data_IF_543623623415
#
_entry.id   IF_543623623415
#
_cell.length_a   1.000
_cell.length_b   1.000
_cell.length_c   1.000
_cell.angle_alpha   90.00
_cell.angle_beta   90.00
_cell.angle_gamma   90.00
#
_symmetry.space_group_name_H-M   'P 1'
#
loop_
_entity.id
_entity.type
_entity.pdbx_description
1 polymer ?
#
# COMPACT_ATOMS: atom_id res chain seq x y z
N UNK A 1 5.00 12.08 9.20
CA UNK A 1 4.29 11.53 9.86
C UNK A 1 4.16 11.81 11.19
N UNK A 2 4.87 12.40 12.05
CA UNK A 2 4.46 13.10 13.14
C UNK A 2 3.45 14.19 13.39
N UNK A 3 3.71 14.59 11.80
CA UNK A 3 3.08 16.30 11.81
C UNK A 3 1.81 16.11 11.27
N UNK A 4 1.61 15.03 11.16
CA UNK A 4 -0.13 14.75 10.37
C UNK A 4 -0.65 14.11 11.66
N UNK A 5 0.12 14.04 12.69
CA UNK A 5 -0.69 13.08 14.05
C UNK A 5 -1.06 14.43 15.11
N UNK A 6 -0.16 15.34 15.06
CA UNK A 6 -0.59 16.98 15.64
C UNK A 6 -0.96 17.48 14.75
N UNK A 7 -1.76 17.13 13.98
CA UNK A 7 -2.64 18.12 12.89
C UNK A 7 -4.11 17.18 12.49
N UNK A 8 -3.94 16.29 13.42
CA UNK A 8 -5.28 15.65 13.41
C UNK A 8 -6.06 14.39 12.39
N UNK A 9 -4.43 13.85 11.66
CA UNK A 9 -4.47 12.89 11.01
C UNK A 9 -4.86 11.43 11.99
N UNK A 10 -5.87 10.97 11.48
CA UNK A 10 -6.15 9.29 12.25
C UNK A 10 -6.04 8.26 11.54
N UNK A 11 -5.88 8.37 10.48
CA UNK A 11 -5.47 7.25 9.25
C UNK A 11 -4.41 7.86 8.37
N UNK A 12 -2.93 7.15 8.37
CA UNK A 12 -2.04 7.05 7.50
C UNK A 12 -1.76 5.81 6.62
N UNK A 13 -1.96 6.79 5.40
CA UNK A 13 -1.54 5.67 4.14
C UNK A 13 -0.35 5.53 3.56
N UNK A 14 0.31 4.73 3.26
CA UNK A 14 1.84 4.57 3.07
C UNK A 14 1.79 3.49 1.84
N UNK A 15 1.94 4.03 0.58
CA UNK A 15 2.18 3.19 -0.51
C UNK A 15 3.64 3.60 -0.81
N UNK A 16 4.15 2.51 0.17
CA UNK A 16 5.71 2.53 0.41
C UNK A 16 6.32 1.45 0.91
N UNK A 17 7.74 1.12 0.55
CA UNK A 17 8.00 0.26 1.83
C UNK A 17 9.41 -0.21 1.50
N UNK A 18 9.99 -1.45 2.10
CA UNK A 18 11.37 -2.08 1.33
C UNK A 18 11.14 -3.64 1.22
N UNK A 19 11.80 -3.92 0.55
CA UNK A 19 12.12 -5.19 -0.12
C UNK A 19 12.05 -6.06 0.51
N UNK A 20 11.00 -6.85 0.63
CA UNK A 20 10.61 -8.33 1.76
C UNK A 20 11.72 -8.94 1.94
N UNK A 21 12.41 -9.14 2.65
CA UNK A 21 13.33 -10.17 3.76
C UNK A 21 13.33 -11.71 2.98
N UNK A 22 12.14 -12.71 2.73
CA UNK A 22 11.61 -13.69 2.10
C UNK A 22 11.35 -13.47 0.28
N UNK A 23 11.97 -12.19 -0.37
CA UNK A 23 11.57 -12.05 -1.88
C UNK A 23 12.96 -13.14 -2.50
N UNK A 24 13.05 -13.49 -3.48
CA UNK A 24 13.60 -14.13 -4.07
C UNK A 24 14.89 -13.29 -4.67
N UNK A 25 16.07 -13.86 -4.39
CA UNK A 25 17.41 -12.89 -4.10
C UNK A 25 18.24 -12.80 -5.81
N UNK A 26 17.52 -13.74 -6.61
CA UNK A 26 17.75 -13.74 -8.16
C UNK A 26 16.62 -12.40 -8.66
N UNK A 27 16.10 -12.22 -8.32
CA UNK A 27 15.03 -10.86 -8.87
C UNK A 27 15.29 -9.53 -8.26
N UNK A 28 15.16 -9.93 -6.65
CA UNK A 28 14.84 -8.63 -5.60
C UNK A 28 16.08 -9.28 -4.50
N UNK A 29 16.79 -8.01 -4.09
CA UNK A 29 17.70 -8.26 -3.12
C UNK A 29 17.24 -8.41 -1.87
N UNK A 30 16.62 -9.08 -1.05
CA UNK A 30 16.31 -9.12 -0.06
C UNK A 30 16.55 -8.39 1.11
N UNK A 31 15.60 -6.90 1.91
CA UNK A 31 16.07 -6.35 2.98
C UNK A 31 15.70 -7.05 4.40
N UNK A 32 14.86 -6.68 4.91
CA UNK A 32 14.28 -6.93 6.28
C UNK A 32 13.25 -8.08 6.51
N UNK A 33 14.13 -8.94 7.34
CA UNK A 33 12.94 -10.55 7.73
C UNK A 33 12.60 -10.12 8.69
N UNK A 34 12.70 -9.34 9.71
CA UNK A 34 12.00 -9.68 10.91
C UNK A 34 11.88 -7.77 11.86
N UNK A 35 11.49 -7.89 12.48
CA UNK A 35 10.89 -6.63 13.13
C UNK A 35 12.22 -5.97 13.82
N UNK A 36 13.20 -6.75 14.96
CA UNK A 36 14.46 -6.29 15.36
C UNK A 36 15.09 -5.62 14.07
N UNK A 37 15.31 -6.47 13.14
CA UNK A 37 16.33 -5.93 11.71
C UNK A 37 15.68 -4.62 11.57
N UNK A 38 14.75 -4.82 11.16
CA UNK A 38 13.92 -3.18 10.33
C UNK A 38 13.96 -2.17 11.50
N UNK A 39 13.49 -2.66 12.68
CA UNK A 39 13.45 -1.52 14.03
C UNK A 39 14.72 -0.68 14.52
N UNK A 40 15.90 -1.88 14.00
CA UNK A 40 17.21 -0.98 14.52
C UNK A 40 18.01 -1.02 13.44
N UNK A 41 17.64 -0.50 12.52
CA UNK A 41 18.19 -0.01 10.83
C UNK A 41 17.34 1.18 10.48
N UNK A 42 16.16 1.16 11.24
CA UNK A 42 15.23 2.87 10.61
C UNK A 42 14.46 3.13 11.90
N UNK A 43 15.70 3.36 13.12
CA UNK A 43 14.86 3.91 14.51
C UNK A 43 13.86 4.73 14.47
N UNK A 44 14.64 6.08 13.37
CA UNK A 44 13.36 7.35 13.50
C UNK A 44 12.15 7.49 12.98
N UNK A 45 12.33 6.25 11.16
CA UNK A 45 11.12 6.18 11.06
C UNK A 45 9.98 4.79 11.79
N UNK A 46 10.84 4.14 12.63
CA UNK A 46 9.67 3.34 13.26
C UNK A 46 9.03 4.62 14.53
N UNK A 47 10.20 5.30 15.67
CA UNK A 47 9.66 5.88 16.36
C UNK A 47 8.70 7.62 15.78
N UNK A 48 8.70 7.92 14.55
CA UNK A 48 7.56 8.49 14.07
C UNK A 48 6.24 7.15 13.61
N UNK A 49 6.20 6.17 13.31
CA UNK A 49 4.93 5.51 13.35
C UNK A 49 4.76 4.92 14.18
N UNK A 50 5.45 4.79 15.17
CA UNK A 50 4.56 4.31 16.87
C UNK A 50 4.70 5.46 17.31
N UNK A 51 4.87 6.74 17.12
CA UNK A 51 4.52 8.30 17.80
C UNK A 51 2.46 8.24 17.05
N UNK A 52 2.62 7.99 15.65
CA UNK A 52 1.23 8.31 15.14
C UNK A 52 0.14 7.16 15.93
N UNK A 53 0.40 5.81 15.57
CA UNK A 53 -0.41 4.56 16.55
C UNK A 53 -0.64 5.10 17.74
N UNK A 54 0.41 5.62 18.29
CA UNK A 54 -0.23 6.23 20.44
C UNK A 54 -1.24 7.68 20.10
N UNK A 55 -0.58 8.59 19.43
CA UNK A 55 -0.54 9.85 19.79
C UNK A 55 -1.41 10.58 18.97
N UNK A 56 -1.32 9.97 17.62
CA UNK A 56 -3.07 10.76 16.87
C UNK A 56 -4.28 10.26 17.17
N UNK A 57 -5.17 11.17 16.20
CA UNK A 57 -6.34 10.85 16.78
C UNK A 57 -6.57 12.10 18.40
N UNK A 58 -8.01 11.97 18.90
CA UNK A 58 -8.25 12.61 19.92
C UNK A 58 -8.72 11.23 21.19
N UNK A 59 -8.72 12.21 22.92
CA UNK A 59 -9.18 11.36 23.87
C UNK A 59 -11.25 11.14 23.32
N UNK A 60 -11.34 12.56 23.14
CA UNK A 60 -12.66 12.94 22.73
C UNK A 60 -13.17 12.53 21.19
N UNK A 61 -12.49 12.36 20.63
CA UNK A 61 -12.39 11.73 19.54
C UNK A 61 -13.33 10.51 18.91
N UNK A 62 -13.42 9.92 18.04
CA UNK A 62 -14.12 8.17 17.63
C UNK A 62 -13.34 7.50 18.00
N UNK A 63 -11.64 7.49 18.03
CA UNK A 63 -10.65 7.09 17.97
C UNK A 63 -9.68 7.52 18.81
N UNK A 64 -8.71 7.02 19.63
CA UNK A 64 -8.04 7.00 20.47
C UNK A 64 -6.82 6.56 20.39
N UNK A 65 -5.33 7.00 19.56
CA UNK A 65 -4.33 6.73 18.52
C UNK A 65 -4.85 6.77 17.12
N UNK A 66 -4.07 6.36 16.15
CA UNK A 66 -3.73 6.30 14.69
C UNK A 66 -4.23 5.09 14.27
N UNK A 67 -4.70 4.74 12.50
CA UNK A 67 -4.25 3.63 12.05
C UNK A 67 -3.24 3.77 10.96
N UNK A 68 -2.29 2.59 10.51
CA UNK A 68 -0.99 3.11 9.42
C UNK A 68 -1.60 1.58 8.82
N UNK A 69 -1.99 2.38 7.54
CA UNK A 69 -2.30 1.22 6.20
C UNK A 69 -0.90 1.02 5.23
N UNK A 70 -0.54 0.29 4.94
CA UNK A 70 0.72 -0.27 4.03
C UNK A 70 0.58 -1.09 3.30
N UNK A 71 0.92 -0.55 1.95
CA UNK A 71 1.25 -1.48 0.66
C UNK A 71 2.03 -2.42 1.24
N UNK A 72 1.99 -3.94 1.02
CA UNK A 72 2.33 -5.28 1.68
C UNK A 72 3.65 -5.61 0.61
N UNK A 73 3.78 -5.03 -0.47
CA UNK A 73 4.41 -5.00 -1.04
C UNK A 73 4.54 -6.03 -2.44
N UNK A 74 5.44 -6.14 -3.81
CA UNK A 74 5.28 -6.17 -5.03
C UNK A 74 6.63 -7.31 -5.51
N UNK A 75 7.10 -8.21 -4.76
CA UNK A 75 7.84 -8.82 -5.29
C UNK A 75 7.48 -10.54 -5.34
N UNK A 76 6.59 -10.77 -5.24
CA UNK A 76 5.98 -12.53 -5.06
C UNK A 76 6.55 -13.05 -3.97
N UNK A 77 6.35 -12.95 -2.69
CA UNK A 77 7.45 -13.00 -2.10
C UNK A 77 6.45 -13.50 -0.79
N UNK A 78 6.40 -14.74 -0.09
CA UNK A 78 5.53 -15.59 1.09
C UNK A 78 5.65 -14.54 2.10
N UNK A 79 6.02 -12.97 2.09
CA UNK A 79 5.96 -12.62 3.48
C UNK A 79 5.52 -11.23 2.77
N UNK A 80 5.01 -10.05 3.90
CA UNK A 80 4.77 -9.07 3.00
C UNK A 80 6.28 -8.17 3.97
N UNK A 81 6.45 -6.95 2.80
CA UNK A 81 7.66 -6.03 3.60
C UNK A 81 7.47 -5.19 4.89
N UNK A 82 8.65 -4.76 5.40
CA UNK A 82 8.41 -3.86 6.22
C UNK A 82 8.64 -2.57 5.85
N UNK A 83 7.79 -1.62 6.58
CA UNK A 83 7.34 -1.69 7.47
C UNK A 83 5.75 -2.53 7.75
N UNK A 84 5.33 -2.98 6.48
CA UNK A 84 3.42 -3.31 6.31
C UNK A 84 3.73 -4.65 7.33
N UNK A 85 4.83 -5.73 7.49
CA UNK A 85 4.99 -6.77 7.89
C UNK A 85 5.03 -6.32 9.67
N UNK A 86 5.03 -5.39 10.54
CA UNK A 86 4.74 -5.11 11.34
C UNK A 86 3.50 -5.63 11.97
N UNK A 87 3.32 -5.65 13.40
CA UNK A 87 1.91 -6.51 13.74
C UNK A 87 0.42 -5.56 13.85
N UNK A 88 1.57 -3.93 14.35
CA UNK A 88 0.71 -2.54 14.90
C UNK A 88 0.17 -1.91 13.56
N UNK A 89 0.53 -2.28 12.48
CA UNK A 89 -0.01 -1.94 11.06
C UNK A 89 -0.84 -2.77 10.37
N UNK A 90 -1.67 -1.99 9.59
CA UNK A 90 -2.70 -2.89 8.23
C UNK A 90 -1.59 -2.95 6.95
N UNK A 91 -1.40 -4.53 6.93
CA UNK A 91 -0.49 -4.55 5.18
C UNK A 91 -1.80 -4.98 4.52
N UNK A 92 -1.46 -4.37 3.37
CA UNK A 92 -2.45 -4.74 1.78
C UNK A 92 -1.47 -5.56 0.99
N UNK A 93 -2.27 -6.31 0.56
CA UNK A 93 -1.85 -7.56 -0.59
C UNK A 93 -3.01 -6.85 -1.71
N UNK A 94 -2.17 -7.20 -3.00
CA UNK A 94 -3.00 -6.73 -4.52
C UNK A 94 -3.79 -7.85 -4.77
N UNK A 95 -4.88 -7.53 -5.12
CA UNK A 95 -6.20 -8.34 -5.92
C UNK A 95 -5.87 -8.15 -7.63
N UNK A 96 -6.31 -9.22 -8.59
CA UNK A 96 -6.80 -8.47 -9.90
C UNK A 96 -7.79 -8.16 -9.86
N UNK A 97 -8.75 -8.08 -10.75
CA UNK A 97 -10.21 -7.55 -11.54
C UNK A 97 -11.19 -9.05 -11.08
N UNK A 98 -10.77 -10.46 -11.43
CA UNK A 98 -11.36 -11.17 -11.36
C UNK A 98 -11.08 -11.98 -9.82
N UNK A 99 -10.72 -11.40 -8.60
CA UNK A 99 -10.47 -11.25 -7.30
C UNK A 99 -9.46 -12.38 -6.71
N UNK A 100 -8.89 -12.92 -8.13
CA UNK A 100 -7.49 -13.60 -7.47
C UNK A 100 -6.87 -12.65 -6.84
N UNK A 101 -4.83 -13.05 -6.46
CA UNK A 101 -4.15 -12.41 -5.96
C UNK A 101 -3.14 -11.83 -7.24
N UNK A 102 -2.50 -10.81 -7.57
CA UNK A 102 -2.26 -10.11 -8.48
C UNK A 102 -0.81 -10.62 -8.52
N UNK A 103 0.08 -11.39 -9.84
CA UNK A 103 0.65 -11.97 -9.89
C UNK A 103 2.20 -11.59 -9.13
N UNK A 104 2.15 -10.07 -9.22
CA UNK A 104 3.54 -9.41 -8.19
C UNK A 104 3.23 -9.52 -6.33
N UNK A 105 1.91 -9.69 -6.35
CA UNK A 105 1.64 -9.15 -4.66
C UNK A 105 2.58 -10.36 -3.49
N UNK A 106 3.13 -9.56 -2.38
CA UNK A 106 3.42 -10.25 -1.86
C UNK A 106 2.54 -11.22 -0.97
N UNK A 107 2.37 -12.17 -0.15
CA UNK A 107 1.28 -13.08 0.53
C UNK A 107 2.26 -13.21 2.11
N UNK A 108 0.87 -14.22 2.63
CA UNK A 108 1.67 -15.13 3.88
C UNK A 108 1.44 -14.07 4.69
N UNK A 109 2.45 -14.15 5.52
CA UNK A 109 3.44 -13.59 6.88
C UNK A 109 3.01 -12.50 6.50
N UNK A 110 2.49 -11.60 7.50
CA UNK A 110 2.68 -10.06 7.66
C UNK A 110 1.46 -9.50 6.82
N UNK A 111 0.37 -10.24 6.28
CA UNK A 111 -0.55 -9.70 5.18
C UNK A 111 -1.35 -9.75 6.03
N UNK A 112 -2.52 -8.42 6.41
CA UNK A 112 -3.66 -8.43 6.85
C UNK A 112 -4.88 -8.69 6.02
N UNK A 113 -4.84 -7.98 5.07
CA UNK A 113 -6.29 -7.78 4.61
C UNK A 113 -5.62 -7.67 2.87
N UNK A 114 -6.54 -7.80 1.73
CA UNK A 114 -6.63 -7.84 0.46
C UNK A 114 -7.20 -6.50 -0.11
N UNK A 115 -7.16 -5.92 -1.21
CA UNK A 115 -7.92 -5.14 -1.76
C UNK A 115 -7.47 -5.08 -3.28
N UNK A 116 -8.19 -4.73 -3.63
CA UNK A 116 -7.92 -3.97 -5.86
C UNK A 116 -6.57 -3.22 -6.12
N UNK A 117 -5.94 -3.99 -6.35
CA UNK A 117 -4.41 -3.55 -7.08
C UNK A 117 -3.92 -3.42 -8.59
N UNK A 118 -5.04 -4.02 -9.11
CA UNK A 118 -4.31 -4.28 -10.42
C UNK A 118 -3.87 -5.43 -10.73
N UNK A 119 -3.98 -6.43 -11.92
CA UNK A 119 -2.83 -7.48 -12.68
C UNK A 119 -2.98 -6.63 -13.93
N UNK A 120 -1.76 -6.06 -14.75
CA UNK A 120 -1.61 -6.05 -16.07
C UNK A 120 -1.21 -7.19 -16.83
N UNK A 121 -0.06 -7.95 -16.06
CA UNK A 121 0.35 -9.10 -16.94
C UNK A 121 -0.84 -10.08 -17.16
N UNK A 122 -1.90 -10.19 -16.00
CA UNK A 122 -2.72 -11.06 -16.58
C UNK A 122 -3.86 -10.89 -17.57
N UNK A 123 -4.34 -9.43 -17.71
CA UNK A 123 -5.00 -9.28 -18.54
C UNK A 123 -4.45 -8.65 -19.65
N UNK A 124 -3.08 -8.58 -20.29
CA UNK A 124 -1.91 -8.20 -21.45
C UNK A 124 -2.98 -8.20 -22.76
N UNK A 125 -3.41 -9.51 -22.43
CA UNK A 125 -4.42 -9.91 -23.67
C UNK A 125 -5.37 -9.23 -23.99
N UNK A 126 -5.93 -8.52 -23.41
CA UNK A 126 -7.56 -7.74 -23.31
C UNK A 126 -6.98 -6.52 -23.41
N UNK A 127 -7.07 -6.11 -24.54
CA UNK A 127 -6.59 -4.58 -24.84
C UNK A 127 -5.64 -4.60 -26.46
N UNK A 128 -5.58 -3.36 -26.68
CA UNK A 128 -5.10 -2.89 -28.12
C UNK A 128 -3.98 -1.83 -27.81
N UNK A 129 -2.26 -1.92 -28.32
CA UNK A 129 -2.16 -1.04 -28.68
C UNK A 129 -1.22 -0.66 -26.78
N UNK A 130 -1.11 0.45 -26.96
CA UNK A 130 -0.51 1.44 -25.16
C UNK A 130 -1.52 1.19 -24.35
N UNK A 131 -2.72 0.71 -24.69
CA UNK A 131 -3.89 0.53 -23.56
C UNK A 131 -3.94 -1.06 -23.18
N UNK A 132 -2.76 -1.98 -24.24
CA UNK A 132 -2.79 -3.36 -23.44
C UNK A 132 -2.58 -4.00 -22.07
N UNK A 133 -3.24 -4.63 -21.19
CA UNK A 133 -3.50 -4.95 -20.22
C UNK A 133 -4.21 -3.76 -19.08
N UNK A 134 -4.83 -2.61 -19.79
CA UNK A 134 -4.60 -1.07 -18.86
C UNK A 134 -5.85 -1.73 -18.36
N UNK A 135 -7.08 -2.58 -18.71
CA UNK A 135 -8.29 -3.23 -17.93
C UNK A 135 -7.95 -3.12 -17.01
N UNK A 136 -7.15 -4.03 -17.13
CA UNK A 136 -6.92 -4.90 -15.65
C UNK A 136 -6.18 -3.87 -14.25
N UNK A 137 -5.60 -3.05 -14.79
CA UNK A 137 -5.06 -1.73 -13.74
C UNK A 137 -6.28 -0.66 -12.82
N UNK A 138 -5.71 -0.42 -11.89
CA UNK A 138 -6.46 0.69 -11.49
C UNK A 138 -6.66 1.89 -11.54
N UNK A 139 -7.55 2.79 -12.50
CA UNK A 139 -7.71 4.23 -13.04
C UNK A 139 -7.88 5.16 -11.89
N UNK A 140 -6.87 5.98 -12.02
CA UNK A 140 -6.58 7.25 -10.99
C UNK A 140 -6.58 8.63 -11.12
N UNK A 141 -6.35 9.53 -10.78
CA UNK A 141 -6.04 10.76 -11.09
C UNK A 141 -4.67 10.69 -11.10
N UNK A 142 -3.69 11.15 -11.96
CA UNK A 142 -2.14 11.38 -11.98
C UNK A 142 -2.10 13.34 -12.35
N UNK A 143 -0.89 13.59 -12.19
CA UNK A 143 -0.53 15.36 -12.20
C UNK A 143 -0.26 15.12 -13.61
N UNK A 144 -1.11 16.09 -14.26
CA UNK A 144 -0.76 16.25 -16.27
C UNK A 144 0.67 16.55 -16.53
N UNK A 145 1.53 17.26 -15.58
CA UNK A 145 3.09 16.51 -15.86
C UNK A 145 3.79 15.45 -16.12
N UNK A 146 2.94 14.28 -15.66
CA UNK A 146 3.38 12.99 -15.75
C UNK A 146 2.66 12.12 -16.84
N UNK A 147 1.59 12.31 -16.99
CA UNK A 147 0.55 11.93 -18.40
C UNK A 147 1.27 12.23 -19.43
N UNK A 148 2.25 13.72 -19.80
CA UNK A 148 2.07 14.25 -20.94
C UNK A 148 1.37 14.33 -22.44
N UNK A 149 0.21 13.56 -22.09
CA UNK A 149 -1.09 13.51 -23.29
C UNK A 149 -2.25 14.79 -22.73
N UNK A 150 -1.90 15.14 -24.06
CA UNK A 150 -3.57 15.95 -24.46
C UNK A 150 -4.66 15.08 -24.76
N UNK A 151 -5.72 15.16 -24.44
CA UNK A 151 -6.71 14.06 -24.55
C UNK A 151 -7.82 14.07 -23.50
N UNK A 152 -9.00 13.39 -23.47
CA UNK A 152 -9.82 12.82 -22.87
C UNK A 152 -9.56 12.31 -21.17
N UNK A 153 -8.42 11.73 -21.27
CA UNK A 153 -7.57 11.18 -19.95
C UNK A 153 -6.67 11.85 -19.75
N UNK A 154 -6.44 12.87 -20.41
CA UNK A 154 -5.33 13.87 -19.59
C UNK A 154 -5.38 14.20 -18.30
N UNK A 155 -4.02 13.85 -16.84
CA UNK A 155 -4.57 13.84 -15.51
C UNK A 155 -4.95 12.67 -14.79
N UNK A 156 -5.26 11.55 -15.70
CA UNK A 156 -5.74 10.13 -15.46
C UNK A 156 -4.44 9.00 -15.65
N UNK A 157 -4.82 8.16 -15.27
CA UNK A 157 -3.69 6.77 -15.62
C UNK A 157 -4.18 5.62 -15.00
N UNK A 158 -3.49 4.88 -15.86
CA UNK A 158 -4.11 3.56 -15.20
C UNK A 158 -2.46 2.63 -14.65
N UNK A 159 -2.50 2.29 -13.19
CA UNK A 159 -1.36 1.65 -12.50
C UNK A 159 -1.66 0.14 -11.77
N UNK A 160 -0.66 -0.86 -11.44
CA UNK A 160 -1.13 -1.42 -10.78
C UNK A 160 -0.26 -1.20 -9.71
N UNK A 161 -0.26 -2.43 -8.15
CA UNK A 161 0.22 -2.42 -7.15
C UNK A 161 -0.18 -2.70 -5.74
N UNK A 162 0.27 -2.88 -5.14
CA UNK A 162 -0.10 -2.96 -3.86
C UNK A 162 0.03 -1.44 -3.20
N UNK A 163 0.17 -0.55 -3.98
CA UNK A 163 0.26 0.79 -3.59
C UNK A 163 -0.90 1.45 -3.76
N UNK A 164 -1.62 0.91 -5.32
CA UNK A 164 -2.92 1.01 -5.21
C UNK A 164 -4.15 0.69 -4.57
N UNK A 165 -3.49 -1.01 -4.16
CA UNK A 165 -4.68 -1.28 -3.14
C UNK A 165 -4.95 -0.75 -1.45
N UNK A 166 -3.40 -0.42 -1.23
CA UNK A 166 -3.09 0.47 0.16
C UNK A 166 -4.45 1.87 0.34
N UNK A 167 -4.29 2.40 -0.74
CA UNK A 167 -5.88 3.71 -0.22
C UNK A 167 -6.84 3.21 -0.52
N UNK A 168 -7.47 1.95 -1.15
CA UNK A 168 -8.79 1.22 -0.78
C UNK A 168 -8.75 0.83 0.38
N UNK A 169 -7.94 0.44 1.25
CA UNK A 169 -8.27 -0.09 2.49
C UNK A 169 -8.53 1.41 3.62
N UNK A 170 -7.47 2.13 3.18
CA UNK A 170 -7.20 3.35 4.21
C UNK A 170 -8.53 3.91 3.59
N UNK A 171 -9.39 3.96 2.38
CA UNK A 171 -10.80 5.55 2.06
C UNK A 171 -11.98 3.91 3.07
N UNK A 172 -11.71 2.95 2.88
CA UNK A 172 -12.52 2.17 4.17
C UNK A 172 -12.66 2.17 5.91
N UNK A 173 -11.55 2.47 5.83
CA UNK A 173 -10.97 3.01 7.22
C UNK A 173 -11.72 3.84 7.83
N UNK A 174 -11.56 5.08 6.65
CA UNK A 174 -11.77 6.28 7.51
C UNK A 174 -13.42 6.43 7.02
N UNK A 175 -13.81 5.56 6.22
CA UNK A 175 -15.42 5.55 5.97
C UNK A 175 -15.82 4.37 7.34
N UNK A 176 -15.20 3.87 8.18
CA UNK A 176 -15.55 3.25 9.25
C UNK A 176 -15.55 4.42 10.50
N UNK A 177 -14.80 5.31 10.50
CA UNK A 177 -14.08 6.17 11.36
C UNK A 177 -15.46 6.88 11.65
N UNK A 178 -16.07 7.81 10.46
CA UNK A 178 -17.20 8.61 9.87
C UNK A 178 -18.41 8.35 10.37
N UNK A 179 -18.23 6.91 10.81
CA UNK A 179 -19.61 6.60 11.32
C UNK A 179 -20.04 5.95 12.48
N UNK A 180 -18.95 5.83 13.15
CA UNK A 180 -18.54 5.31 14.37
C UNK A 180 -18.76 6.47 15.41
#
# INVERSE_FOLDING_TARGET
IKYAADNGAVVLQCSWGYISGAANPYDWPPQFATDDQWKSANVLEFNALDYFVHNAGSPDGVIDGGIIVFAGGNESAPAASYPAAYPDYVSVAATAPDYTPAVYTNYGMGTTISAPGGDQDYYFEYGEGPNAGAMGCVLSTLPYTVTGEEGPLAGYGYMEGTSMACPHVSAVVALGISYA
#
